data_IF_533429586519
#
_entry.id   IF_533429586519
#
_cell.length_a   1.000
_cell.length_b   1.000
_cell.length_c   1.000
_cell.angle_alpha   90.00
_cell.angle_beta   90.00
_cell.angle_gamma   90.00
#
_symmetry.space_group_name_H-M   'P 1'
#
loop_
_entity.id
_entity.type
_entity.pdbx_description
1 polymer ?
#
# COMPACT_ATOMS: atom_id res chain seq x y z
N UNK A 1 -7.39 65.80 -22.01
CA UNK A 1 -6.79 65.26 -20.82
C UNK A 1 -7.08 63.94 -20.49
N UNK A 2 -8.63 64.42 -20.04
CA UNK A 2 -9.40 62.95 -19.17
C UNK A 2 -9.59 61.77 -20.37
N UNK A 3 -9.99 62.06 -21.56
CA UNK A 3 -9.89 60.64 -22.59
C UNK A 3 -8.87 60.13 -22.40
N UNK A 4 -7.38 60.11 -22.54
CA UNK A 4 -6.06 60.18 -23.32
C UNK A 4 -6.05 59.27 -22.30
N UNK A 5 -6.36 59.87 -20.58
CA UNK A 5 -5.42 59.06 -19.31
C UNK A 5 -6.45 57.83 -19.20
N UNK A 6 -7.71 57.84 -19.59
CA UNK A 6 -8.17 56.25 -20.01
C UNK A 6 -8.46 55.68 -20.91
N UNK A 7 -7.79 55.52 -21.71
CA UNK A 7 -7.00 55.06 -22.99
C UNK A 7 -5.87 54.01 -22.37
N UNK A 8 -4.96 55.15 -21.81
CA UNK A 8 -3.46 54.49 -21.41
C UNK A 8 -4.13 53.21 -19.88
N UNK A 9 -4.91 53.44 -19.26
CA UNK A 9 -5.56 53.03 -18.18
C UNK A 9 -6.27 51.35 -18.73
N UNK A 10 -6.36 51.20 -19.70
CA UNK A 10 -6.98 50.03 -20.60
C UNK A 10 -5.65 49.13 -21.29
N UNK A 11 -5.03 50.12 -21.65
CA UNK A 11 -4.25 49.13 -22.36
C UNK A 11 -3.51 48.36 -21.34
N UNK A 12 -2.97 49.06 -20.13
CA UNK A 12 -2.22 48.52 -18.78
C UNK A 12 -2.63 47.26 -18.71
N UNK A 13 -4.59 47.00 -18.56
CA UNK A 13 -5.66 46.05 -18.05
C UNK A 13 -5.41 44.96 -18.75
N UNK A 14 -4.74 45.31 -20.01
CA UNK A 14 -4.66 43.68 -21.22
C UNK A 14 -3.94 43.37 -21.13
N UNK A 15 -2.69 43.70 -20.72
CA UNK A 15 -1.24 43.40 -20.53
C UNK A 15 -1.23 42.09 -19.68
N UNK A 16 -1.57 42.15 -18.51
CA UNK A 16 -2.13 41.40 -17.23
C UNK A 16 -2.50 40.13 -17.77
N UNK A 17 -3.60 40.72 -19.20
CA UNK A 17 -3.80 38.63 -19.37
C UNK A 17 -3.18 37.63 -19.77
N UNK A 18 -1.92 38.50 -20.57
CA UNK A 18 -0.88 37.86 -21.33
C UNK A 18 -0.13 36.39 -20.72
N UNK A 19 0.10 36.94 -19.06
CA UNK A 19 0.54 35.84 -18.25
C UNK A 19 0.34 34.71 -17.97
N UNK A 20 -0.75 34.54 -18.20
CA UNK A 20 -1.06 32.94 -18.40
C UNK A 20 -1.43 32.08 -19.45
N UNK A 21 -0.54 32.22 -20.68
CA UNK A 21 0.09 31.91 -21.31
C UNK A 21 1.40 31.08 -20.94
N UNK A 22 2.40 31.33 -19.97
CA UNK A 22 3.77 31.09 -19.94
C UNK A 22 3.04 29.07 -19.57
N UNK A 23 3.38 28.52 -20.35
CA UNK A 23 3.88 26.90 -20.53
C UNK A 23 4.44 26.55 -19.22
N UNK A 24 3.38 25.92 -18.26
CA UNK A 24 3.88 25.96 -17.11
C UNK A 24 4.85 25.39 -16.58
N UNK A 25 6.45 25.87 -16.26
CA UNK A 25 7.12 24.87 -15.87
C UNK A 25 7.12 24.01 -14.67
N UNK A 26 6.66 22.54 -15.08
CA UNK A 26 6.37 21.70 -13.93
C UNK A 26 7.72 21.84 -13.12
N UNK A 27 8.98 21.77 -13.30
CA UNK A 27 9.87 21.82 -12.66
C UNK A 27 10.09 22.71 -11.44
N UNK A 28 9.58 23.93 -12.05
CA UNK A 28 9.61 25.33 -11.50
C UNK A 28 9.06 24.95 -9.97
N UNK A 29 7.46 24.50 -10.46
CA UNK A 29 6.54 24.40 -9.35
C UNK A 29 6.67 23.48 -8.30
N UNK A 30 7.43 22.31 -8.96
CA UNK A 30 7.89 20.80 -8.04
C UNK A 30 9.33 21.41 -7.35
N UNK A 31 9.96 22.29 -7.40
CA UNK A 31 11.15 23.08 -6.29
C UNK A 31 10.34 23.65 -5.53
N UNK A 32 9.30 24.00 -5.79
CA UNK A 32 8.87 24.94 -4.30
C UNK A 32 8.20 23.62 -3.32
N UNK A 33 8.51 23.46 -1.72
CA UNK A 33 8.28 22.42 -0.92
C UNK A 33 7.02 22.49 -0.64
N UNK A 34 6.50 23.44 -0.33
CA UNK A 34 4.87 23.61 -0.11
C UNK A 34 3.80 23.44 -1.08
N UNK A 35 4.07 23.71 -2.35
CA UNK A 35 3.43 23.53 -3.88
C UNK A 35 3.42 21.75 -3.70
N UNK A 36 4.56 21.38 -3.45
CA UNK A 36 5.14 19.99 -3.71
C UNK A 36 4.04 19.28 -2.76
N UNK A 37 4.04 19.98 -2.00
CA UNK A 37 3.33 18.70 -0.54
C UNK A 37 2.08 19.02 -0.60
N UNK A 38 1.53 19.89 -1.47
CA UNK A 38 -0.27 20.32 -1.27
C UNK A 38 -0.39 19.72 -2.44
N UNK A 39 0.38 19.49 -3.25
CA UNK A 39 0.19 18.77 -4.47
C UNK A 39 -0.06 16.89 -4.26
N UNK A 40 1.49 16.49 -3.55
CA UNK A 40 1.45 15.27 -2.77
C UNK A 40 -0.11 14.91 -1.94
N UNK A 41 -0.46 15.61 -1.04
CA UNK A 41 -1.62 15.34 -0.26
C UNK A 41 -3.00 15.33 -1.11
N UNK A 42 -3.13 16.48 -2.20
CA UNK A 42 -4.03 16.15 -2.90
C UNK A 42 -4.56 14.99 -3.68
N UNK A 43 -3.42 14.46 -4.03
CA UNK A 43 -3.36 12.93 -5.08
C UNK A 43 -3.27 12.46 -3.78
N UNK A 44 -3.02 11.92 -2.56
CA UNK A 44 -2.99 10.86 -1.48
C UNK A 44 -4.82 11.33 -1.08
N UNK A 45 -5.26 12.20 -0.85
CA UNK A 45 -6.55 12.47 -0.33
C UNK A 45 -7.82 12.13 -1.19
N UNK A 46 -7.44 12.01 -2.50
CA UNK A 46 -8.00 11.73 -3.56
C UNK A 46 -8.17 10.52 -4.20
N UNK A 47 -9.24 9.52 -4.12
CA UNK A 47 -9.23 8.29 -4.89
C UNK A 47 -9.21 8.15 -5.96
N UNK A 48 -9.53 9.15 -7.05
CA UNK A 48 -9.35 8.89 -8.58
C UNK A 48 -7.86 9.15 -8.93
N UNK A 49 -7.15 9.96 -8.24
CA UNK A 49 -5.85 11.15 -8.69
C UNK A 49 -5.00 9.30 -7.95
N UNK A 50 -5.03 9.20 -6.97
CA UNK A 50 -4.66 7.80 -6.00
C UNK A 50 -4.18 6.28 -7.06
N UNK A 51 -5.91 6.61 -7.88
CA UNK A 51 -5.19 5.50 -8.76
C UNK A 51 -4.54 5.39 -9.74
N UNK A 52 -4.61 7.17 -10.59
CA UNK A 52 -4.06 6.92 -11.46
C UNK A 52 -2.25 7.04 -11.49
N UNK A 53 -2.13 7.57 -10.21
CA UNK A 53 -1.00 8.24 -9.86
C UNK A 53 -0.30 6.61 -9.83
N UNK A 54 -0.59 5.72 -9.25
CA UNK A 54 -0.72 4.05 -8.68
C UNK A 54 -0.22 3.38 -10.23
N UNK A 55 -1.32 3.38 -11.25
CA UNK A 55 -0.92 3.09 -12.68
C UNK A 55 0.18 3.51 -13.06
N UNK A 56 0.37 5.06 -12.98
CA UNK A 56 1.78 5.45 -13.38
C UNK A 56 2.72 4.92 -13.16
N UNK A 57 3.16 4.67 -11.68
CA UNK A 57 4.08 4.02 -11.01
C UNK A 57 4.04 2.79 -11.54
N UNK A 58 2.91 1.78 -11.97
CA UNK A 58 3.20 0.56 -12.30
C UNK A 58 3.37 0.96 -13.65
N UNK A 59 3.39 1.43 -14.71
CA UNK A 59 3.57 1.51 -15.84
C UNK A 59 5.49 2.34 -16.16
N UNK A 60 5.66 3.09 -15.26
CA UNK A 60 7.05 3.68 -15.13
C UNK A 60 7.93 2.23 -14.92
N UNK A 61 9.21 2.35 -15.96
CA UNK A 61 10.39 1.95 -14.87
C UNK A 61 10.98 1.60 -13.90
N UNK A 62 10.93 3.04 -13.58
CA UNK A 62 11.40 3.21 -11.35
C UNK A 62 10.51 2.34 -11.03
N UNK A 63 8.76 2.88 -11.54
CA UNK A 63 8.05 2.02 -10.11
C UNK A 63 8.31 0.60 -10.59
N UNK A 64 8.14 -0.26 -11.75
CA UNK A 64 8.64 -1.44 -11.75
C UNK A 64 9.81 -1.89 -11.14
N UNK A 65 10.99 -1.43 -11.07
CA UNK A 65 12.00 -1.48 -10.60
C UNK A 65 11.72 -1.41 -8.77
N UNK A 66 11.29 -0.65 -8.53
CA UNK A 66 10.62 -0.58 -6.89
C UNK A 66 9.70 -1.67 -6.46
N UNK A 67 8.90 -2.57 -7.75
CA UNK A 67 8.14 -3.64 -6.91
C UNK A 67 8.39 -4.85 -7.78
N UNK A 68 9.51 -4.90 -8.66
CA UNK A 68 10.19 -6.00 -9.13
C UNK A 68 11.24 -6.37 -7.72
N UNK A 69 11.68 -5.35 -7.17
CA UNK A 69 13.07 -5.42 -6.62
C UNK A 69 12.28 -6.35 -4.91
N UNK A 70 12.98 -8.21 -5.31
CA UNK A 70 12.83 -8.51 -4.18
C UNK A 70 12.39 -8.41 -2.99
N UNK A 71 14.07 -7.79 -2.45
CA UNK A 71 14.34 -7.37 -1.43
C UNK A 71 13.41 -6.00 -0.87
N UNK A 72 12.83 -5.42 -1.58
CA UNK A 72 11.93 -4.41 -1.27
C UNK A 72 10.33 -5.21 -1.24
N UNK A 73 10.26 -6.21 -1.88
CA UNK A 73 8.69 -6.50 -1.59
C UNK A 73 9.15 -7.09 -0.35
N UNK A 74 10.09 -8.25 -0.23
CA UNK A 74 10.18 -8.79 1.14
C UNK A 74 10.14 -7.83 2.47
N UNK A 75 10.85 -6.58 2.47
CA UNK A 75 10.80 -5.75 3.21
C UNK A 75 9.12 -5.31 3.64
N UNK A 76 8.54 -4.82 2.58
CA UNK A 76 7.30 -4.43 2.66
C UNK A 76 6.47 -5.36 3.35
N UNK A 77 6.62 -6.78 3.28
CA UNK A 77 5.76 -7.40 3.47
C UNK A 77 6.30 -7.80 5.54
N UNK A 78 7.84 -7.79 6.04
CA UNK A 78 8.03 -7.35 6.70
C UNK A 78 7.53 -6.51 7.70
N UNK A 79 7.54 -5.77 7.13
CA UNK A 79 7.20 -3.95 7.93
C UNK A 79 5.74 -3.87 8.06
N UNK A 80 5.01 -4.78 7.09
CA UNK A 80 3.48 -4.55 7.14
C UNK A 80 2.82 -5.98 7.85
N UNK A 81 2.70 -6.34 8.73
CA UNK A 81 1.90 -7.79 9.04
C UNK A 81 0.61 -7.71 8.84
N UNK A 82 0.58 -6.48 8.73
CA UNK A 82 -1.28 -6.60 8.42
C UNK A 82 -1.90 -7.51 6.88
N UNK A 83 -1.04 -6.46 5.65
CA UNK A 83 -0.68 -6.96 4.39
C UNK A 83 -0.05 -8.44 4.55
N UNK A 84 0.66 -8.89 5.03
CA UNK A 84 1.35 -10.04 5.42
C UNK A 84 -0.20 -11.18 5.60
N UNK A 85 -0.67 -10.50 6.64
CA UNK A 85 -1.79 -11.69 7.31
C UNK A 85 -3.13 -11.21 6.08
N UNK A 86 -3.73 -10.32 5.49
CA UNK A 86 -4.47 -10.27 4.33
C UNK A 86 -4.12 -11.01 3.22
N UNK A 87 -2.63 -10.75 2.82
CA UNK A 87 -2.54 -11.86 1.47
C UNK A 87 -2.32 -13.27 1.90
N UNK A 88 -1.90 -13.34 3.14
CA UNK A 88 -2.40 -15.36 3.37
C UNK A 88 -3.50 -15.95 3.78
N UNK A 89 -4.34 -15.00 4.56
CA UNK A 89 -6.07 -15.13 4.41
C UNK A 89 -6.61 -15.06 3.35
N UNK A 90 -6.50 -14.75 2.12
CA UNK A 90 -7.05 -15.25 0.57
C UNK A 90 -6.46 -15.14 -0.09
N UNK A 91 -5.39 -16.47 -0.28
CA UNK A 91 -4.71 -17.24 -0.54
C UNK A 91 -5.31 -19.01 -0.20
N UNK A 92 -5.98 -18.60 1.23
CA UNK A 92 -6.81 -19.99 2.08
C UNK A 92 -7.96 -19.64 1.61
N UNK A 93 -8.26 -18.83 1.73
CA UNK A 93 -9.81 -19.20 0.72
C UNK A 93 -10.09 -19.22 -0.41
N UNK A 94 -8.81 -18.74 -1.04
CA UNK A 94 -9.00 -19.60 -2.85
C UNK A 94 -8.66 -21.13 -2.66
N UNK A 95 -7.62 -21.13 -1.59
CA UNK A 95 -7.62 -22.99 -1.61
C UNK A 95 -8.69 -23.42 -0.90
N UNK A 96 -9.27 -23.19 0.08
CA UNK A 96 -10.87 -24.00 0.20
C UNK A 96 -11.49 -24.45 -0.99
N UNK A 97 -11.66 -24.03 -2.31
CA UNK A 97 -12.47 -24.30 -3.21
C UNK A 97 -11.33 -25.15 -4.21
N UNK A 98 -10.31 -24.95 -4.27
CA UNK A 98 -9.12 -25.88 -5.17
C UNK A 98 -8.26 -26.56 -4.64
N UNK A 99 -9.25 -28.01 -4.63
CA UNK A 99 -8.52 -29.41 -4.44
C UNK A 99 -7.05 -29.69 -4.20
N UNK A 100 -6.85 -28.94 -5.52
CA UNK A 100 -4.89 -29.27 -5.99
C UNK A 100 -4.31 -28.64 -5.26
N UNK A 101 -4.70 -27.21 -5.26
CA UNK A 101 -3.69 -26.14 -4.26
C UNK A 101 -4.37 -26.54 -2.68
N UNK A 102 -4.99 -26.85 -2.30
CA UNK A 102 -5.08 -27.18 -0.97
C UNK A 102 -4.15 -28.72 -0.48
N UNK A 103 -4.41 -29.71 -1.62
CA UNK A 103 -3.93 -30.87 -1.41
C UNK A 103 -1.90 -30.84 -1.34
N UNK A 104 -1.44 -29.99 -2.57
CA UNK A 104 0.11 -29.33 -2.22
C UNK A 104 0.51 -28.64 -1.50
N UNK A 105 -0.75 -27.93 -0.36
CA UNK A 105 -0.15 -27.02 0.67
C UNK A 105 -0.15 -27.84 1.88
N UNK A 106 -1.35 -29.33 1.67
CA UNK A 106 -1.52 -29.83 3.14
C UNK A 106 0.09 -30.62 2.99
N UNK A 107 0.43 -31.59 1.63
CA UNK A 107 1.56 -31.53 1.42
C UNK A 107 2.90 -31.08 1.91
N UNK A 108 3.41 -30.24 1.54
CA UNK A 108 4.09 -29.23 1.68
C UNK A 108 4.28 -28.84 3.45
N UNK A 109 3.14 -29.07 3.68
CA UNK A 109 3.27 -28.88 5.66
C UNK A 109 3.67 -30.08 5.93
N UNK A 110 3.29 -31.59 5.51
CA UNK A 110 3.86 -32.97 6.07
C UNK A 110 4.78 -32.90 5.69
N UNK A 111 5.53 -32.56 4.52
CA UNK A 111 7.00 -32.89 4.30
C UNK A 111 7.85 -31.71 4.45
N UNK A 112 7.93 -31.00 6.20
CA UNK A 112 8.51 -29.82 6.67
C UNK A 112 8.47 -30.69 7.83
N UNK A 113 9.13 -31.21 8.59
CA UNK A 113 9.47 -31.50 9.46
C UNK A 113 9.41 -31.03 10.86
N UNK A 114 9.88 -29.54 10.66
CA UNK A 114 9.69 -28.59 12.09
C UNK A 114 8.31 -27.97 12.02
N UNK A 115 7.86 -28.39 10.75
CA UNK A 115 5.90 -27.82 10.83
C UNK A 115 5.36 -28.67 11.79
N UNK A 116 5.66 -29.96 11.43
CA UNK A 116 5.01 -31.61 12.10
C UNK A 116 5.17 -31.30 13.50
N UNK A 117 6.61 -31.08 14.00
CA UNK A 117 7.01 -31.32 15.11
C UNK A 117 6.71 -29.72 16.05
N UNK A 118 6.17 -28.62 15.61
CA UNK A 118 5.40 -27.83 16.02
C UNK A 118 4.08 -27.72 16.16
N UNK A 119 3.31 -28.57 15.25
CA UNK A 119 1.64 -29.38 15.39
C UNK A 119 1.76 -30.05 16.54
N UNK A 120 2.62 -31.07 16.60
CA UNK A 120 2.25 -32.19 17.75
C UNK A 120 2.75 -31.44 19.11
N UNK A 121 3.57 -30.54 19.56
CA UNK A 121 4.07 -29.79 20.44
C UNK A 121 2.69 -29.00 20.99
N UNK A 122 2.20 -28.19 20.02
CA UNK A 122 0.57 -27.87 20.07
C UNK A 122 -0.47 -28.37 20.57
N UNK A 123 -0.61 -29.19 19.86
CA UNK A 123 -1.30 -30.80 19.82
C UNK A 123 -1.44 -31.26 21.34
N UNK A 124 -0.17 -31.25 22.03
CA UNK A 124 0.18 -31.95 22.97
C UNK A 124 0.06 -30.56 24.09
N UNK A 125 -0.23 -29.54 24.06
CA UNK A 125 0.03 -28.60 24.63
C UNK A 125 -1.67 -28.51 25.43
N UNK A 126 -2.48 -28.54 24.16
CA UNK A 126 -3.54 -28.65 23.86
C UNK A 126 -4.49 -29.40 24.84
N UNK A 127 -3.62 -30.60 24.79
CA UNK A 127 -4.19 -31.95 26.01
C UNK A 127 -3.60 -31.62 27.42
N UNK A 128 -2.53 -31.19 27.96
CA UNK A 128 -2.08 -30.53 28.60
C UNK A 128 -2.72 -29.61 29.68
N UNK A 129 -3.78 -28.55 28.62
CA UNK A 129 -4.63 -28.06 29.14
C UNK A 129 -5.99 -28.13 29.90
N UNK A 130 -6.38 -28.82 28.36
CA UNK A 130 -7.50 -30.04 29.10
C UNK A 130 -7.70 -30.87 30.65
N UNK A 131 -6.34 -31.14 30.76
CA UNK A 131 -6.22 -31.74 32.00
C UNK A 131 -5.80 -31.48 33.45
N UNK A 132 -5.68 -30.16 32.76
CA UNK A 132 -5.51 -28.90 34.59
C UNK A 132 -6.86 -28.66 35.18
N UNK A 133 -7.87 -28.38 34.32
CA UNK A 133 -9.53 -28.12 35.14
C UNK A 133 -9.75 -29.19 35.93
N UNK A 134 -9.49 -30.14 35.78
CA UNK A 134 -9.80 -31.90 36.04
C UNK A 134 -9.01 -31.53 37.71
N UNK A 135 -7.91 -30.99 38.21
CA UNK A 135 -7.28 -31.00 39.20
C UNK A 135 -7.32 -30.00 40.52
N UNK A 136 -8.14 -29.24 39.59
CA UNK A 136 -8.22 -28.34 40.83
C UNK A 136 -9.93 -28.25 42.09
N UNK A 137 -10.27 -29.72 41.87
CA UNK A 137 -11.66 -29.86 42.71
C UNK A 137 -11.70 -31.40 44.14
N UNK A 138 -10.22 -31.65 44.53
CA UNK A 138 -9.41 -32.27 45.50
C UNK A 138 -9.07 -31.83 46.80
N UNK A 139 -9.12 -30.25 46.87
CA UNK A 139 -8.93 -29.49 47.75
C UNK A 139 -10.42 -28.80 48.61
N UNK A 140 -10.94 -29.73 48.98
CA UNK A 140 -12.15 -29.08 50.17
C UNK A 140 -11.81 -29.98 51.32
#
# INVERSE_FOLDING_TARGET
MKTLQKITLIIVSIGLFTSCQSKTDVNQILSNSDTKKAIMDTIANNSDMSKDMMQAMMNSSKGKMMMTNHENMMKMMKDNPAMMKGMMTEMMEASKTDTTMMSEMCKSMMDNPKMMDMMNDKKMQSHKMTGMDKNMDMSK
#
